data_IF_282507933086
#
_entry.id   IF_282507933086
#
_cell.length_a   1.000
_cell.length_b   1.000
_cell.length_c   1.000
_cell.angle_alpha   90.00
_cell.angle_beta   90.00
_cell.angle_gamma   90.00
#
_symmetry.space_group_name_H-M   'P 1'
#
loop_
_entity.id
_entity.type
_entity.pdbx_description
1 polymer ?
#
# COMPACT_ATOMS: atom_id res chain seq x y z
N UNK A 1 13.59 4.35 -10.54
CA UNK A 1 12.75 5.31 -10.99
C UNK A 1 11.61 5.69 -12.02
N UNK A 2 10.53 6.35 -11.30
CA UNK A 2 9.33 6.21 -12.55
C UNK A 2 9.59 6.86 -13.97
N UNK A 3 9.00 6.14 -15.07
CA UNK A 3 9.01 7.01 -15.99
C UNK A 3 8.36 7.88 -16.55
N UNK A 4 8.55 9.18 -17.06
CA UNK A 4 8.14 10.55 -17.06
C UNK A 4 6.78 10.41 -17.84
N UNK A 5 6.93 9.87 -18.57
CA UNK A 5 5.29 9.03 -19.35
C UNK A 5 4.57 8.48 -18.20
N UNK A 6 4.82 8.10 -17.14
CA UNK A 6 3.39 7.21 -16.31
C UNK A 6 3.41 8.69 -15.52
N UNK A 7 4.22 9.46 -15.19
CA UNK A 7 4.23 11.01 -14.11
C UNK A 7 2.99 11.62 -14.71
N UNK A 8 3.26 12.08 -16.19
CA UNK A 8 1.95 12.95 -16.88
C UNK A 8 1.31 11.75 -16.92
N UNK A 9 0.96 10.80 -17.19
CA UNK A 9 -0.62 9.70 -17.55
C UNK A 9 -1.38 10.18 -15.78
N UNK A 10 -0.42 10.11 -14.58
CA UNK A 10 -1.13 9.83 -13.56
C UNK A 10 -1.86 11.44 -13.62
N UNK A 11 -1.06 12.39 -13.29
CA UNK A 11 -1.27 14.17 -13.81
C UNK A 11 -2.22 14.48 -14.39
N UNK A 12 -2.42 14.10 -15.80
CA UNK A 12 -3.70 14.05 -16.28
C UNK A 12 -4.67 13.85 -15.79
N UNK A 13 -4.89 12.45 -15.97
CA UNK A 13 -6.35 11.56 -15.14
C UNK A 13 -6.49 12.34 -13.85
N UNK A 14 -5.44 12.59 -13.18
CA UNK A 14 -5.80 13.33 -11.74
C UNK A 14 -6.83 14.87 -11.85
N UNK A 15 -6.23 15.44 -12.92
CA UNK A 15 -6.73 16.73 -13.11
C UNK A 15 -8.01 16.70 -13.35
N UNK A 16 -8.18 15.53 -14.62
CA UNK A 16 -9.12 15.49 -15.60
C UNK A 16 -10.30 15.13 -14.38
N UNK A 17 -10.20 13.93 -13.34
CA UNK A 17 -10.98 13.57 -12.69
C UNK A 17 -11.70 14.20 -11.51
N UNK A 18 -10.55 15.85 -11.18
CA UNK A 18 -11.04 16.54 -10.35
C UNK A 18 -11.68 17.26 -10.79
N UNK A 19 -11.76 17.69 -12.10
CA UNK A 19 -12.66 18.65 -13.34
C UNK A 19 -13.88 18.10 -13.45
N UNK A 20 -14.07 16.94 -13.88
CA UNK A 20 -14.91 15.80 -13.98
C UNK A 20 -15.99 15.83 -12.38
N UNK A 21 -15.72 15.29 -11.53
CA UNK A 21 -16.27 15.60 -10.44
C UNK A 21 -16.99 17.08 -9.87
N UNK A 22 -15.94 18.07 -9.80
CA UNK A 22 -16.23 19.66 -9.35
C UNK A 22 -17.07 20.46 -10.62
N UNK A 23 -16.71 20.35 -11.79
CA UNK A 23 -16.95 20.97 -12.79
C UNK A 23 -18.58 20.85 -13.19
N UNK A 24 -19.95 22.34 -13.12
CA UNK A 24 -20.77 22.05 -13.91
C UNK A 24 -21.05 22.44 -14.92
N UNK A 25 -20.04 23.04 -16.13
CA UNK A 25 -20.06 23.63 -17.44
C UNK A 25 -19.93 22.72 -17.96
N UNK A 26 -21.02 22.30 -18.94
CA UNK A 26 -20.98 21.17 -19.78
C UNK A 26 -19.76 21.28 -20.67
N UNK A 27 -19.21 22.27 -21.22
CA UNK A 27 -18.01 22.06 -22.31
C UNK A 27 -17.09 21.95 -21.55
N UNK A 28 -16.44 22.34 -20.09
CA UNK A 28 -15.70 22.07 -19.51
C UNK A 28 -15.06 20.47 -18.99
N UNK A 29 -16.88 19.82 -18.88
CA UNK A 29 -16.90 18.80 -18.38
C UNK A 29 -16.40 17.62 -19.59
N UNK A 30 -16.33 18.27 -21.08
CA UNK A 30 -15.77 17.65 -22.01
C UNK A 30 -14.90 17.76 -22.66
N UNK A 31 -14.51 18.50 -22.01
CA UNK A 31 -12.58 19.10 -21.93
C UNK A 31 -12.09 17.90 -21.03
N UNK A 32 -12.44 17.81 -19.65
CA UNK A 32 -11.79 17.26 -18.84
C UNK A 32 -12.08 15.38 -19.24
N UNK A 33 -13.57 15.10 -19.63
CA UNK A 33 -13.26 13.65 -20.45
C UNK A 33 -11.89 13.60 -21.66
N UNK A 34 -11.59 14.92 -22.62
CA UNK A 34 -10.42 14.71 -23.22
C UNK A 34 -9.34 14.84 -22.71
N UNK A 35 -8.81 15.23 -21.77
CA UNK A 35 -7.76 15.11 -21.01
C UNK A 35 -7.82 14.08 -20.44
N UNK A 36 -8.80 13.28 -19.83
CA UNK A 36 -8.66 11.52 -19.48
C UNK A 36 -8.31 10.73 -20.44
N UNK A 37 -8.98 10.76 -21.85
CA UNK A 37 -8.41 9.92 -22.89
C UNK A 37 -7.08 10.08 -23.16
N UNK A 38 -6.53 11.48 -22.86
CA UNK A 38 -5.38 11.52 -23.85
C UNK A 38 -4.20 10.62 -22.33
N UNK A 39 -4.69 10.71 -21.03
CA UNK A 39 -3.87 10.19 -20.05
C UNK A 39 -4.06 7.99 -20.74
N UNK A 40 -5.65 8.07 -20.74
CA UNK A 40 -5.43 6.50 -21.67
C UNK A 40 -4.24 6.13 -22.73
N UNK A 41 -4.49 7.05 -23.57
CA UNK A 41 -3.48 6.56 -24.62
C UNK A 41 -2.29 6.57 -24.12
N UNK A 42 -1.62 7.55 -23.35
CA UNK A 42 -0.35 7.25 -23.02
C UNK A 42 -0.13 6.30 -22.19
N UNK A 43 -0.96 5.60 -21.62
CA UNK A 43 -0.97 4.10 -21.16
C UNK A 43 -0.81 3.15 -22.03
N UNK A 44 -1.57 3.30 -22.81
CA UNK A 44 -1.99 2.13 -24.15
C UNK A 44 -0.69 1.96 -24.96
N UNK A 45 -0.36 2.83 -25.46
CA UNK A 45 1.17 3.14 -26.04
C UNK A 45 2.36 2.35 -25.24
N UNK A 46 2.62 2.59 -24.05
CA UNK A 46 3.48 2.31 -23.20
C UNK A 46 3.23 1.44 -22.35
N UNK A 47 2.03 0.42 -22.21
CA UNK A 47 2.27 -1.10 -21.64
C UNK A 47 1.18 -2.05 -22.38
N UNK A 48 1.55 -2.13 -23.99
CA UNK A 48 0.40 -3.31 -24.41
C UNK A 48 -0.83 -3.48 -24.29
N UNK A 49 -1.60 -2.33 -23.43
CA UNK A 49 -2.91 -2.91 -22.67
C UNK A 49 -3.90 -2.31 -23.11
N UNK A 50 -4.72 -2.98 -23.14
CA UNK A 50 -6.15 -2.41 -24.24
C UNK A 50 -6.35 -0.91 -23.80
N UNK A 51 -7.28 0.13 -24.37
CA UNK A 51 -7.55 1.33 -23.72
C UNK A 51 -9.04 0.54 -22.99
N UNK A 52 -9.78 -0.28 -23.04
CA UNK A 52 -11.16 -0.52 -22.06
C UNK A 52 -10.61 -0.89 -20.96
N UNK A 53 -9.34 -1.56 -21.21
CA UNK A 53 -8.87 -2.86 -19.56
C UNK A 53 -8.44 -1.05 -18.70
N UNK A 54 -7.53 -0.02 -19.64
CA UNK A 54 -6.95 0.91 -19.17
C UNK A 54 -8.22 1.47 -18.42
N UNK A 55 -8.82 2.21 -18.69
CA UNK A 55 -10.06 2.26 -18.39
C UNK A 55 -10.88 2.41 -17.61
N UNK A 56 -11.38 0.95 -16.96
CA UNK A 56 -11.39 0.05 -16.48
C UNK A 56 -10.94 0.22 -15.29
N UNK A 57 -9.42 0.08 -15.07
CA UNK A 57 -8.30 -0.12 -13.76
C UNK A 57 -7.63 1.13 -13.13
N UNK A 58 -7.76 2.26 -14.32
CA UNK A 58 -7.04 3.31 -14.43
C UNK A 58 -8.04 4.69 -14.07
N UNK A 59 -9.32 5.22 -14.64
CA UNK A 59 -10.19 5.88 -14.49
C UNK A 59 -11.49 5.63 -13.90
N UNK A 60 -11.55 4.68 -13.57
CA UNK A 60 -12.78 4.15 -12.49
C UNK A 60 -13.47 4.50 -11.30
N UNK A 61 -12.37 5.17 -10.85
CA UNK A 61 -13.06 6.17 -9.58
C UNK A 61 -13.99 7.37 -10.24
N UNK A 62 -15.11 7.67 -9.11
CA UNK A 62 -15.21 8.97 -9.15
C UNK A 62 -15.13 9.64 -7.76
N UNK A 63 -15.36 10.97 -7.97
CA UNK A 63 -14.70 11.90 -6.92
C UNK A 63 -13.90 12.14 -7.18
N UNK A 64 -12.62 13.47 -6.36
CA UNK A 64 -11.63 13.35 -6.58
C UNK A 64 -10.42 12.28 -6.05
N UNK A 65 -9.51 12.13 -7.05
CA UNK A 65 -8.41 11.05 -6.86
C UNK A 65 -7.46 11.29 -5.79
N UNK A 66 -7.91 10.18 -5.06
CA UNK A 66 -6.63 10.71 -3.37
C UNK A 66 -5.61 9.15 -3.99
N UNK A 67 -4.18 9.39 -3.25
CA UNK A 67 -3.82 8.36 -2.75
C UNK A 67 -4.04 6.95 -2.26
N UNK A 68 -4.07 5.78 -2.65
CA UNK A 68 -4.68 4.31 -2.01
C UNK A 68 -3.71 4.53 -0.67
N UNK A 69 -4.15 3.97 0.09
CA UNK A 69 -3.40 3.48 1.29
C UNK A 69 -3.30 2.05 2.03
N UNK A 70 -1.98 1.69 1.83
CA UNK A 70 -1.40 0.50 2.19
C UNK A 70 -1.25 0.34 3.55
N UNK A 71 -1.95 -0.35 4.75
CA UNK A 71 -1.41 -0.60 5.96
C UNK A 71 -0.53 -1.28 5.93
N UNK A 72 0.41 -1.38 7.51
CA UNK A 72 1.38 -2.91 7.44
C UNK A 72 1.56 -2.89 9.13
N UNK A 73 1.33 -4.01 9.59
CA UNK A 73 1.36 -4.21 10.91
C UNK A 73 2.65 -4.59 10.87
N UNK A 74 3.30 -3.68 12.18
CA UNK A 74 4.65 -4.41 12.65
C UNK A 74 4.59 -4.90 14.45
N UNK A 75 4.97 -6.20 13.89
CA UNK A 75 4.37 -7.02 15.43
C UNK A 75 6.13 -7.95 15.49
N UNK A 76 6.18 -7.11 17.26
CA UNK A 76 7.66 -7.72 17.48
C UNK A 76 7.22 -8.43 18.85
N UNK A 77 8.40 -9.48 18.63
CA UNK A 77 8.23 -10.44 19.91
C UNK A 77 10.05 -10.22 20.40
N UNK A 78 10.21 -9.67 21.30
CA UNK A 78 12.27 -9.79 21.61
C UNK A 78 12.92 -9.14 20.59
N UNK A 79 13.43 -9.63 19.46
CA UNK A 79 14.29 -8.92 18.50
C UNK A 79 13.72 -9.87 17.21
N UNK A 80 12.98 -10.08 17.10
CA UNK A 80 11.99 -10.95 16.25
C UNK A 80 10.93 -10.02 15.84
N UNK A 81 10.71 -9.87 13.92
CA UNK A 81 9.28 -9.80 13.63
C UNK A 81 8.50 -10.86 13.14
N UNK A 82 7.38 -10.08 13.56
CA UNK A 82 6.24 -11.54 12.96
C UNK A 82 5.90 -11.18 11.14
N UNK A 83 6.47 -12.18 10.12
CA UNK A 83 6.11 -11.91 9.13
C UNK A 83 5.68 -13.39 8.79
N UNK A 84 4.33 -12.74 7.58
CA UNK A 84 3.74 -13.93 6.65
C UNK A 84 4.08 -14.27 5.22
N UNK A 85 4.26 -15.17 4.98
CA UNK A 85 4.55 -16.15 3.45
C UNK A 85 3.30 -16.05 2.84
N UNK A 86 3.70 -15.07 2.09
CA UNK A 86 2.53 -14.76 0.69
C UNK A 86 2.41 -15.56 -0.07
N UNK A 87 0.90 -16.21 -0.91
CA UNK A 87 1.20 -17.31 -1.58
C UNK A 87 1.07 -17.02 -2.93
N UNK A 88 1.13 -15.67 -2.96
CA UNK A 88 1.51 -15.01 -4.69
C UNK A 88 2.96 -15.08 -4.99
N UNK A 89 3.78 -15.05 -4.52
CA UNK A 89 5.58 -15.03 -4.67
C UNK A 89 5.83 -15.85 -3.75
N UNK A 90 5.31 -15.99 -2.58
CA UNK A 90 6.21 -16.92 -1.86
C UNK A 90 7.14 -16.42 -1.17
N UNK A 91 7.45 -15.16 -0.86
CA UNK A 91 8.28 -14.44 0.29
C UNK A 91 7.41 -13.95 1.50
N UNK A 92 8.02 -13.24 2.00
CA UNK A 92 7.99 -12.78 3.53
C UNK A 92 7.42 -11.36 3.83
N UNK A 93 6.16 -10.87 3.96
CA UNK A 93 5.94 -9.70 3.91
C UNK A 93 5.50 -9.27 5.87
N UNK A 94 5.42 -8.01 6.36
CA UNK A 94 4.47 -7.71 7.57
C UNK A 94 3.19 -7.79 6.68
N UNK A 95 2.10 -8.23 7.93
CA UNK A 95 1.13 -8.64 7.45
C UNK A 95 0.20 -6.85 7.07
N UNK A 96 -0.50 -7.30 6.50
CA UNK A 96 -1.16 -6.28 5.72
C UNK A 96 -1.61 -6.10 4.02
N UNK A 97 -2.09 -5.11 3.77
CA UNK A 97 -2.94 -4.82 2.14
C UNK A 97 -3.40 -3.59 2.38
N UNK A 98 -4.14 -3.46 1.83
CA UNK A 98 -5.47 -2.28 1.34
C UNK A 98 -6.61 -1.84 2.39
N UNK A 99 -6.44 -0.58 2.45
CA UNK A 99 -7.18 -0.21 3.87
C UNK A 99 -8.89 -0.58 3.02
N UNK A 100 -9.45 -1.17 4.02
CA UNK A 100 -10.97 -1.01 4.03
C UNK A 100 -11.45 0.60 4.23
N UNK A 101 -12.40 0.77 3.23
CA UNK A 101 -12.41 2.27 3.50
C UNK A 101 -13.23 2.62 4.80
N UNK A 102 -14.41 1.93 5.08
CA UNK A 102 -15.15 1.84 5.81
C UNK A 102 -14.44 1.66 7.68
N UNK A 103 -13.35 1.44 7.49
CA UNK A 103 -12.40 0.71 9.03
C UNK A 103 -11.32 2.04 9.13
N UNK A 104 -10.97 2.17 10.44
CA UNK A 104 -10.18 3.26 11.13
C UNK A 104 -8.85 2.15 10.28
N UNK A 105 -7.46 2.98 10.33
CA UNK A 105 -6.06 2.75 10.46
C UNK A 105 -6.24 1.18 11.09
N UNK A 106 -6.39 1.32 12.45
CA UNK A 106 -6.04 0.59 13.83
C UNK A 106 -7.27 -0.55 13.52
N UNK A 107 -8.48 -0.80 13.04
CA UNK A 107 -9.33 -1.63 12.44
C UNK A 107 -8.56 -2.65 11.68
N UNK A 108 -8.22 -1.65 10.38
CA UNK A 108 -7.41 -1.95 9.04
C UNK A 108 -6.23 -3.43 9.79
N UNK A 109 -5.40 -2.47 10.79
CA UNK A 109 -3.86 -3.29 11.01
C UNK A 109 -4.91 -4.44 11.55
N UNK A 110 -5.78 -4.55 12.68
CA UNK A 110 -5.90 -5.46 13.23
C UNK A 110 -6.54 -6.75 12.66
N UNK A 111 -7.50 -6.36 11.72
CA UNK A 111 -8.20 -6.95 10.57
C UNK A 111 -6.98 -7.98 9.81
N UNK A 112 -6.43 -6.87 9.15
CA UNK A 112 -5.14 -7.88 8.43
C UNK A 112 -4.07 -8.66 8.99
N UNK A 113 -3.95 -8.77 10.42
CA UNK A 113 -3.23 -9.53 11.23
C UNK A 113 -3.92 -10.61 11.44
N UNK A 114 -5.56 -10.50 11.95
CA UNK A 114 -6.10 -11.76 11.97
C UNK A 114 -6.42 -12.45 10.90
N UNK A 115 -6.89 -11.83 9.91
CA UNK A 115 -7.06 -12.75 8.32
C UNK A 115 -5.63 -13.92 7.91
N UNK A 116 -4.35 -12.84 7.66
CA UNK A 116 -3.11 -13.27 7.37
C UNK A 116 -2.94 -14.11 8.46
N UNK A 117 -2.37 -13.85 10.04
CA UNK A 117 -2.09 -14.36 10.44
C UNK A 117 -2.40 -15.15 11.78
N UNK A 118 -3.72 -14.95 11.50
CA UNK A 118 -4.31 -16.12 12.36
C UNK A 118 -4.45 -15.43 14.38
N UNK A 119 -3.24 -14.32 14.14
CA UNK A 119 -3.24 -13.88 15.28
C UNK A 119 -4.28 -12.55 15.93
N UNK A 120 -4.11 -12.53 17.13
CA UNK A 120 -4.96 -11.22 17.70
C UNK A 120 -3.94 -10.24 17.84
N UNK A 121 -3.89 -8.77 17.83
CA UNK A 121 -3.30 -7.84 18.02
C UNK A 121 -3.93 -6.81 18.90
N UNK A 122 -3.31 -5.69 19.60
CA UNK A 122 -3.90 -4.70 19.71
C UNK A 122 -2.77 -3.33 19.14
N UNK A 123 -3.33 -2.55 18.53
CA UNK A 123 -2.31 -1.70 17.36
C UNK A 123 -2.11 -0.22 18.40
N UNK A 124 -1.07 0.00 18.69
CA UNK A 124 -0.38 0.52 20.10
C UNK A 124 -0.47 1.88 19.57
N UNK A 125 0.50 2.11 17.95
CA UNK A 125 1.13 3.62 17.75
C UNK A 125 1.75 3.62 16.23
N UNK A 126 1.13 4.46 15.90
CA UNK A 126 1.78 4.72 14.58
C UNK A 126 3.07 4.76 14.12
N UNK A 127 3.59 4.16 13.42
CA UNK A 127 5.21 4.40 13.39
C UNK A 127 5.63 5.61 12.37
N UNK A 128 4.90 4.86 11.03
CA UNK A 128 4.82 6.17 9.75
C UNK A 128 4.43 5.98 8.41
N UNK A 129 4.35 7.25 7.68
CA UNK A 129 3.14 7.26 6.60
C UNK A 129 3.91 7.75 5.49
N UNK A 130 4.53 6.45 4.98
CA UNK A 130 5.63 6.96 3.86
C UNK A 130 4.80 7.04 2.40
N UNK A 131 5.25 7.84 1.02
CA UNK A 131 5.26 7.38 -0.18
C UNK A 131 5.61 6.23 -1.02
N UNK A 132 4.90 5.41 -1.41
CA UNK A 132 6.03 3.95 -1.70
C UNK A 132 6.51 3.89 -2.85
N UNK A 133 6.36 5.06 -3.56
CA UNK A 133 6.96 5.62 -4.73
C UNK A 133 8.46 5.82 -4.24
N UNK A 134 8.68 6.55 -3.34
CA UNK A 134 10.54 6.89 -2.97
C UNK A 134 11.19 5.47 -2.17
N UNK A 135 10.14 4.91 -1.79
CA UNK A 135 10.77 3.70 -0.95
C UNK A 135 10.97 2.38 -1.72
N UNK A 136 10.03 2.35 -3.07
CA UNK A 136 10.11 0.64 -3.78
C UNK A 136 10.21 1.00 -4.91
N UNK A 137 10.96 0.43 -5.60
CA UNK A 137 11.52 0.57 -7.16
C UNK A 137 10.52 0.24 -8.23
N UNK A 138 9.58 -0.66 -7.71
CA UNK A 138 8.71 -1.05 -8.43
C UNK A 138 7.51 0.07 -8.85
N UNK A 139 7.32 0.04 -9.93
CA UNK A 139 6.36 1.05 -10.44
C UNK A 139 5.01 0.41 -10.60
N UNK A 140 4.08 1.67 -10.18
CA UNK A 140 2.48 1.32 -9.52
C UNK A 140 1.94 2.43 -10.33
N UNK A 141 1.14 2.02 -11.00
CA UNK A 141 -0.17 3.04 -11.69
C UNK A 141 -0.74 4.07 -10.91
N UNK A 142 -0.72 3.35 -9.43
CA UNK A 142 -0.98 4.28 -8.22
C UNK A 142 0.01 4.94 -7.11
N UNK A 143 -0.18 6.52 -6.68
CA UNK A 143 -0.29 7.09 -5.79
C UNK A 143 -0.72 5.75 -4.33
N UNK A 144 0.78 5.89 -4.02
CA UNK A 144 0.29 4.89 -2.50
C UNK A 144 0.86 5.54 -1.74
N UNK A 145 -0.34 5.50 -0.10
CA UNK A 145 1.05 5.75 0.93
C UNK A 145 1.06 4.82 1.87
N UNK A 146 1.79 4.19 2.53
CA UNK A 146 2.42 2.99 3.63
C UNK A 146 2.27 3.44 4.89
N UNK A 147 1.14 2.64 5.40
CA UNK A 147 1.00 3.27 6.86
C UNK A 147 1.82 2.18 7.60
N UNK A 148 2.62 2.60 8.63
CA UNK A 148 3.09 1.40 9.57
C UNK A 148 2.71 1.39 10.85
N UNK A 149 1.73 0.77 11.71
CA UNK A 149 1.51 0.41 13.03
C UNK A 149 2.09 -0.11 13.18
N UNK A 150 2.74 0.34 14.43
CA UNK A 150 2.95 -0.68 15.89
C UNK A 150 1.76 -1.61 16.31
N UNK A 151 1.91 -3.12 16.29
CA UNK A 151 1.26 -3.35 16.93
C UNK A 151 1.47 -4.51 18.29
N UNK A 152 1.24 -4.75 19.24
CA UNK A 152 1.06 -5.72 20.43
C UNK A 152 0.70 -7.23 20.23
N UNK A 153 1.08 -8.27 19.92
CA UNK A 153 0.75 -9.72 20.14
C UNK A 153 0.03 -10.09 21.73
N UNK A 154 -0.95 -10.53 21.35
CA UNK A 154 -2.06 -10.61 22.52
C UNK A 154 -2.67 -11.96 22.51
N UNK A 155 -2.57 -13.00 21.74
CA UNK A 155 -2.65 -14.38 21.44
C UNK A 155 -3.01 -14.92 19.90
N UNK A 156 -4.00 -16.01 20.11
CA UNK A 156 -3.89 -16.53 18.39
C UNK A 156 -2.81 -17.56 18.20
N UNK A 157 -3.41 -17.89 16.97
CA UNK A 157 -2.55 -19.32 16.96
C UNK A 157 -2.92 -19.13 14.97
N UNK A 158 -2.42 -19.54 14.13
CA UNK A 158 -1.71 -19.15 12.64
C UNK A 158 -2.38 -20.75 11.78
N UNK A 159 -3.37 -20.10 10.97
CA UNK A 159 -4.01 -21.18 9.85
C UNK A 159 -3.66 -20.86 8.66
N UNK A 160 -3.21 -21.52 8.20
CA UNK A 160 -3.20 -21.32 6.69
C UNK A 160 -4.30 -21.16 5.93
N UNK A 161 -3.79 -20.04 5.11
CA UNK A 161 -5.21 -19.47 4.34
C UNK A 161 -4.82 -19.52 3.16
N UNK A 162 -5.87 -18.47 2.02
CA UNK A 162 -5.58 -18.75 0.66
C UNK A 162 -4.59 -17.50 0.17
N UNK A 163 -4.48 -16.48 1.04
CA UNK A 163 -3.64 -15.04 0.81
C UNK A 163 -2.18 -15.15 1.80
N UNK A 164 -1.98 -16.67 2.75
CA UNK A 164 -0.72 -16.31 3.04
C UNK A 164 -0.41 -18.11 3.68
N UNK A 165 0.73 -18.51 3.38
CA UNK A 165 1.16 -19.95 3.52
C UNK A 165 1.79 -20.53 5.14
N UNK A 166 2.30 -19.80 5.46
CA UNK A 166 2.92 -19.65 7.00
C UNK A 166 3.27 -18.47 7.41
N UNK A 167 2.99 -18.36 8.65
CA UNK A 167 3.54 -17.14 9.63
C UNK A 167 5.05 -17.47 10.33
N UNK A 168 6.07 -16.61 10.65
CA UNK A 168 6.92 -16.69 11.59
C UNK A 168 7.83 -15.62 12.15
N UNK A 169 7.95 -16.07 13.52
CA UNK A 169 9.08 -14.60 13.78
C UNK A 169 10.19 -15.13 13.17
N UNK A 170 11.01 -13.73 12.96
CA UNK A 170 12.55 -13.88 12.53
C UNK A 170 13.15 -12.97 13.32
N UNK A 171 14.43 -12.96 13.33
CA UNK A 171 15.59 -12.53 14.17
C UNK A 171 15.76 -11.07 13.23
N UNK A 172 15.57 -9.65 13.30
CA UNK A 172 16.30 -8.47 12.30
C UNK A 172 17.44 -8.66 12.26
N UNK A 173 18.37 -9.21 12.29
CA UNK A 173 20.01 -9.80 12.20
C UNK A 173 19.48 -10.62 10.93
N UNK A 174 18.46 -11.70 10.58
CA UNK A 174 18.60 -12.70 9.64
C UNK A 174 17.24 -12.72 8.99
N UNK A 175 16.98 -11.98 8.13
CA UNK A 175 15.49 -12.23 7.82
C UNK A 175 15.35 -12.78 6.40
N UNK A 176 14.74 -13.44 6.41
CA UNK A 176 13.87 -14.26 5.00
C UNK A 176 14.21 -13.51 4.27
N UNK A 177 14.19 -14.02 2.75
CA UNK A 177 13.76 -13.18 1.78
C UNK A 177 12.15 -12.64 1.52
N UNK A 178 12.45 -11.36 1.41
CA UNK A 178 11.20 -10.18 1.75
C UNK A 178 10.68 -10.15 -0.03
N UNK A 179 9.31 -9.46 0.44
CA UNK A 179 8.38 -9.40 -0.93
C UNK A 179 8.53 -7.89 -1.06
N UNK A 180 9.51 -7.17 -1.63
CA UNK A 180 9.86 -5.57 -1.52
C UNK A 180 9.22 -4.94 -1.79
N UNK A 181 7.77 -5.31 -2.97
CA UNK A 181 7.00 -4.84 -3.08
C UNK A 181 6.04 -4.37 -1.90
N UNK A 182 5.82 -5.31 -0.89
CA UNK A 182 5.05 -4.68 0.38
C UNK A 182 5.84 -4.40 1.27
N UNK A 183 7.21 -4.53 1.51
CA UNK A 183 8.11 -4.27 2.82
C UNK A 183 9.77 -4.29 2.42
N UNK A 184 10.30 -3.29 2.33
CA UNK A 184 11.94 -3.34 2.33
C UNK A 184 12.76 -3.60 3.80
N UNK A 185 13.31 -4.02 3.60
CA UNK A 185 14.63 -4.14 4.87
C UNK A 185 15.23 -2.94 5.78
N UNK A 186 14.81 -1.63 4.93
CA UNK A 186 15.25 -0.25 5.91
C UNK A 186 13.78 0.28 6.50
N UNK A 187 12.67 -0.43 5.64
CA UNK A 187 11.34 -0.45 6.54
C UNK A 187 10.91 -1.19 7.95
N UNK A 188 11.77 -2.36 7.67
CA UNK A 188 11.83 -3.41 8.88
C UNK A 188 12.85 -2.66 10.02
N UNK A 189 13.80 -2.05 9.67
CA UNK A 189 14.53 -1.86 10.13
C UNK A 189 14.12 -0.65 11.28
N UNK A 190 13.75 0.15 10.35
CA UNK A 190 12.40 1.71 10.70
C UNK A 190 11.42 1.00 11.91
N UNK A 191 11.13 0.16 11.66
CA UNK A 191 9.89 -0.30 12.69
C UNK A 191 10.78 -1.08 14.01
N UNK A 192 11.73 -1.48 13.67
CA UNK A 192 12.06 -1.53 14.81
C UNK A 192 13.08 -0.72 15.25
N UNK A 193 13.17 -0.21 15.09
CA UNK A 193 13.69 1.43 15.92
C UNK A 193 12.77 1.82 16.65
N UNK A 194 11.65 1.79 15.87
CA UNK A 194 10.27 2.46 17.02
C UNK A 194 10.26 1.60 17.56
N UNK A 195 10.01 0.42 17.37
CA UNK A 195 10.03 -0.63 18.45
C UNK A 195 10.62 -0.44 19.23
N UNK A 196 11.77 -0.21 19.98
CA UNK A 196 13.28 -0.39 21.05
C UNK A 196 12.81 1.36 21.74
N UNK A 197 12.36 1.82 20.85
CA UNK A 197 12.42 3.65 21.60
C UNK A 197 10.99 3.90 21.22
N UNK A 198 10.32 3.87 22.31
CA UNK A 198 9.04 4.59 22.11
C UNK A 198 8.99 6.16 22.17
N UNK A 199 9.99 6.48 22.36
CA UNK A 199 9.76 7.86 22.28
C UNK A 199 10.49 8.12 20.73
N UNK A 200 10.05 7.38 19.58
CA UNK A 200 10.53 7.76 18.34
C UNK A 200 9.94 8.61 18.05
N UNK A 201 10.54 9.59 17.34
CA UNK A 201 9.06 10.43 16.28
C UNK A 201 8.31 9.33 15.03
N UNK A 202 7.58 10.00 14.62
CA UNK A 202 6.18 9.53 13.07
C UNK A 202 7.28 9.49 12.52
N UNK A 203 7.90 9.05 11.16
CA UNK A 203 8.14 9.36 10.17
C UNK A 203 7.46 9.69 8.89
N UNK A 204 7.30 10.50 8.07
CA UNK A 204 6.57 10.44 6.63
C UNK A 204 7.18 11.84 6.20
N UNK A 205 6.65 11.44 4.50
CA UNK A 205 7.46 12.36 3.21
C UNK A 205 6.36 12.35 2.21
#
# INVERSE_FOLDING_TARGET
MEPRWLDWAKRLQSIAQAGLEYSKDKYDVERFYQIRDISVEILEEYTETSSEKIKELFCNETGYKTPKVDIRAAIFVGNEILLVKESVDGRWSMPGGWAESNLSVKENAVKEVKEEAGLNVIAERLIAVLDRSKHIDEVSPYGIYKIFVLCKLVGGEFVPNIETEESGLFSIDDLPELSTGRNTKEQIEMCYKAYIDPNSFIIFD
#
